data_IF_312015764823
#
_entry.id   IF_312015764823
#
_cell.length_a   1.000
_cell.length_b   1.000
_cell.length_c   1.000
_cell.angle_alpha   90.00
_cell.angle_beta   90.00
_cell.angle_gamma   90.00
#
_symmetry.space_group_name_H-M   'P 1'
#
loop_
_entity.id
_entity.type
_entity.pdbx_description
1 polymer ?
#
# COMPACT_ATOMS: atom_id res chain seq x y z
N UNK A 1 -23.88 -21.07 -14.45
CA UNK A 1 -22.25 -20.34 -15.33
C UNK A 1 -21.48 -20.23 -13.68
N UNK A 2 -19.99 -20.10 -14.17
CA UNK A 2 -19.26 -20.94 -13.31
C UNK A 2 -18.18 -20.53 -13.71
N UNK A 3 -17.02 -19.11 -13.63
CA UNK A 3 -16.11 -18.63 -14.48
C UNK A 3 -15.32 -17.33 -13.63
N UNK A 4 -14.03 -17.60 -13.57
CA UNK A 4 -13.16 -16.69 -13.26
C UNK A 4 -13.77 -15.22 -13.86
N UNK A 5 -14.32 -14.99 -15.00
CA UNK A 5 -14.45 -13.86 -15.37
C UNK A 5 -15.93 -13.20 -15.16
N UNK A 6 -17.30 -14.33 -14.20
CA UNK A 6 -17.68 -14.02 -13.96
C UNK A 6 -17.66 -12.55 -12.88
N UNK A 7 -18.44 -11.31 -12.74
CA UNK A 7 -18.45 -10.36 -12.17
C UNK A 7 -19.52 -10.42 -10.54
N UNK A 8 -20.44 -10.81 -10.87
CA UNK A 8 -21.62 -11.18 -9.83
C UNK A 8 -22.73 -12.30 -10.44
N UNK A 9 -23.08 -12.56 -9.78
CA UNK A 9 -24.15 -13.75 -9.35
C UNK A 9 -25.87 -12.63 -9.39
N UNK A 10 -26.48 -13.43 -10.15
CA UNK A 10 -28.03 -12.77 -9.89
C UNK A 10 -28.91 -14.00 -9.86
N UNK A 11 -30.02 -14.08 -9.85
CA UNK A 11 -31.47 -15.10 -9.55
C UNK A 11 -31.38 -15.78 -11.40
N UNK A 12 -31.22 -16.91 -11.31
CA UNK A 12 -31.67 -16.88 -12.61
C UNK A 12 -32.52 -18.69 -12.38
N UNK A 13 -32.74 -19.00 -11.82
CA UNK A 13 -34.20 -19.98 -11.70
C UNK A 13 -35.47 -19.74 -11.50
N UNK A 14 -36.37 -19.97 -12.24
CA UNK A 14 -37.72 -20.44 -11.89
C UNK A 14 -38.33 -18.70 -12.29
N UNK A 15 -37.45 -18.10 -13.06
CA UNK A 15 -37.70 -16.23 -13.60
C UNK A 15 -39.02 -16.55 -14.53
N UNK A 16 -40.05 -15.59 -13.77
CA UNK A 16 -41.25 -15.16 -14.63
C UNK A 16 -41.09 -13.94 -15.65
N UNK A 17 -41.07 -14.36 -17.00
CA UNK A 17 -40.94 -13.12 -17.85
C UNK A 17 -42.16 -13.58 -18.63
N UNK A 18 -42.58 -12.26 -19.70
CA UNK A 18 -43.14 -12.15 -21.43
C UNK A 18 -42.30 -13.25 -21.88
N UNK A 19 -43.48 -14.09 -22.90
CA UNK A 19 -43.03 -14.73 -23.99
C UNK A 19 -44.11 -14.04 -24.97
N UNK A 20 -43.83 -14.59 -26.45
CA UNK A 20 -44.22 -14.09 -27.68
C UNK A 20 -46.05 -13.87 -27.06
N UNK A 21 -46.86 -14.81 -26.87
CA UNK A 21 -48.13 -15.26 -26.38
C UNK A 21 -48.45 -15.30 -25.20
N UNK A 22 -47.79 -15.43 -24.42
CA UNK A 22 -48.00 -15.84 -22.51
C UNK A 22 -47.06 -15.15 -21.91
N UNK A 23 -47.16 -16.06 -20.49
CA UNK A 23 -45.87 -15.91 -19.30
C UNK A 23 -45.54 -17.19 -18.97
N UNK A 24 -43.95 -17.29 -19.06
CA UNK A 24 -42.99 -18.65 -18.94
C UNK A 24 -42.25 -18.43 -17.09
N UNK A 25 -41.83 -19.67 -16.93
CA UNK A 25 -40.73 -19.38 -15.87
C UNK A 25 -39.64 -19.96 -16.48
N UNK A 26 -38.37 -19.77 -16.82
CA UNK A 26 -37.30 -20.27 -17.57
C UNK A 26 -35.94 -19.94 -16.23
N UNK A 27 -35.07 -21.26 -16.49
CA UNK A 27 -33.79 -20.88 -15.56
C UNK A 27 -33.17 -20.78 -16.57
N UNK A 28 -32.07 -20.88 -15.80
CA UNK A 28 -30.80 -20.41 -16.55
C UNK A 28 -29.61 -18.71 -16.36
N UNK A 29 -28.67 -18.51 -16.92
CA UNK A 29 -27.92 -17.49 -16.85
C UNK A 29 -28.05 -16.64 -17.77
N UNK A 30 -29.17 -16.73 -18.76
CA UNK A 30 -29.57 -15.78 -19.45
C UNK A 30 -30.75 -14.77 -18.85
N UNK A 31 -31.66 -15.83 -18.02
CA UNK A 31 -32.40 -15.07 -16.96
C UNK A 31 -31.95 -13.96 -16.12
N UNK A 32 -30.78 -14.72 -15.46
CA UNK A 32 -30.36 -14.04 -14.33
C UNK A 32 -29.70 -12.68 -14.98
N UNK A 33 -28.96 -12.69 -16.08
CA UNK A 33 -28.38 -11.27 -16.55
C UNK A 33 -29.39 -10.04 -16.75
N UNK A 34 -30.38 -9.82 -17.20
CA UNK A 34 -31.16 -8.99 -16.65
C UNK A 34 -32.00 -8.71 -15.48
N UNK A 35 -31.93 -9.79 -14.71
CA UNK A 35 -32.00 -9.59 -13.30
C UNK A 35 -31.24 -8.69 -12.71
N UNK A 36 -29.68 -8.55 -13.00
CA UNK A 36 -28.41 -8.01 -12.90
C UNK A 36 -28.65 -6.41 -13.66
N UNK A 37 -28.88 -6.62 -14.74
CA UNK A 37 -29.16 -5.32 -15.44
C UNK A 37 -29.97 -4.38 -15.07
N UNK A 38 -31.06 -5.52 -14.54
CA UNK A 38 -32.99 -4.13 -13.94
C UNK A 38 -32.25 -3.77 -12.56
N UNK A 39 -31.25 -4.40 -11.49
CA UNK A 39 -30.67 -4.01 -10.51
C UNK A 39 -29.89 -2.89 -10.61
N UNK A 40 -29.30 -3.00 -11.82
CA UNK A 40 -28.15 -1.70 -11.88
C UNK A 40 -29.04 -0.64 -12.57
N UNK A 41 -30.28 -0.55 -13.06
CA UNK A 41 -31.04 0.65 -13.66
C UNK A 41 -31.74 0.96 -12.82
N UNK A 42 -31.92 0.12 -11.29
CA UNK A 42 -32.92 0.65 -10.41
C UNK A 42 -31.60 1.19 -9.46
N UNK A 43 -30.84 1.11 -9.31
CA UNK A 43 -29.51 1.84 -8.56
C UNK A 43 -29.67 2.76 -9.10
N UNK A 44 -29.29 3.15 -10.46
CA UNK A 44 -28.97 4.27 -10.69
C UNK A 44 -30.50 5.20 -10.98
N UNK A 45 -31.69 4.69 -10.86
CA UNK A 45 -32.66 5.60 -10.70
C UNK A 45 -32.83 5.92 -9.47
N UNK A 46 -32.05 5.53 -8.26
CA UNK A 46 -32.06 6.03 -6.88
C UNK A 46 -31.30 7.30 -6.84
N UNK A 47 -29.74 7.30 -7.74
CA UNK A 47 -28.87 7.97 -7.84
C UNK A 47 -28.57 8.33 -9.01
N UNK A 48 -29.75 9.46 -10.00
CA UNK A 48 -29.25 9.81 -11.10
C UNK A 48 -28.66 10.55 -11.28
N UNK A 49 -27.49 11.02 -10.36
CA UNK A 49 -26.23 11.48 -10.94
C UNK A 49 -25.35 10.86 -11.14
N UNK A 50 -24.98 10.00 -10.77
CA UNK A 50 -24.12 8.65 -10.55
C UNK A 50 -23.87 8.04 -12.39
N UNK A 51 -22.55 8.21 -12.63
CA UNK A 51 -21.82 7.58 -13.62
C UNK A 51 -22.52 5.91 -13.58
N UNK A 52 -21.90 5.56 -14.85
CA UNK A 52 -21.99 3.78 -14.80
C UNK A 52 -21.04 3.40 -14.38
N UNK A 53 -19.53 3.91 -14.13
CA UNK A 53 -18.29 3.53 -13.19
C UNK A 53 -18.97 3.44 -11.23
N UNK A 54 -19.74 4.17 -11.12
CA UNK A 54 -20.62 3.87 -9.90
C UNK A 54 -21.60 3.26 -9.47
N UNK A 55 -22.51 2.79 -10.37
CA UNK A 55 -23.25 2.32 -9.98
C UNK A 55 -22.39 0.82 -10.41
N UNK A 56 -21.70 0.00 -11.05
CA UNK A 56 -20.78 -0.73 -11.47
C UNK A 56 -20.22 -1.18 -10.24
N UNK A 57 -19.69 -0.40 -9.57
CA UNK A 57 -18.82 -0.27 -8.23
C UNK A 57 -19.73 -0.37 -6.91
N UNK A 58 -20.43 -0.28 -6.98
CA UNK A 58 -21.64 -0.06 -5.50
C UNK A 58 -22.57 -1.24 -6.18
N UNK A 59 -22.52 -1.99 -6.92
CA UNK A 59 -23.68 -3.15 -7.41
C UNK A 59 -22.66 -4.08 -6.80
N UNK A 60 -21.47 -4.37 -7.15
CA UNK A 60 -20.21 -5.19 -6.92
C UNK A 60 -19.65 -5.37 -5.29
N UNK A 61 -19.64 -4.27 -4.96
CA UNK A 61 -18.63 -4.31 -3.66
C UNK A 61 -19.88 -4.34 -2.60
N UNK A 62 -21.05 -4.09 -2.82
CA UNK A 62 -22.09 -4.41 -1.81
C UNK A 62 -22.96 -5.90 -1.89
N UNK A 63 -21.83 -6.51 -2.92
CA UNK A 63 -22.63 -7.84 -3.33
C UNK A 63 -22.67 -8.83 -2.10
N UNK A 64 -23.38 -10.06 -2.02
CA UNK A 64 -23.95 -10.68 -0.93
C UNK A 64 -22.41 -12.06 -0.90
N UNK A 65 -21.80 -12.12 -0.30
CA UNK A 65 -20.44 -13.06 -0.54
C UNK A 65 -20.94 -14.55 -0.03
N UNK A 66 -22.42 -14.38 0.50
CA UNK A 66 -22.98 -15.58 1.67
C UNK A 66 -23.11 -16.38 -0.02
N UNK A 67 -23.37 -16.49 -1.02
CA UNK A 67 -22.74 -17.50 -2.34
C UNK A 67 -22.06 -18.32 -2.40
N UNK A 68 -21.06 -18.21 -1.72
CA UNK A 68 -19.87 -18.80 -1.26
C UNK A 68 -20.11 -19.56 0.12
N UNK A 69 -20.37 -19.61 0.76
CA UNK A 69 -20.79 -20.43 2.13
C UNK A 69 -21.86 -21.52 1.55
N UNK A 70 -22.84 -20.87 1.23
CA UNK A 70 -23.93 -22.21 0.54
C UNK A 70 -23.16 -22.51 -0.58
N UNK A 71 -22.26 -22.20 -1.39
CA UNK A 71 -21.63 -23.51 -2.37
C UNK A 71 -20.42 -24.17 -1.96
N UNK A 72 -20.03 -24.50 -0.92
CA UNK A 72 -18.68 -24.12 -0.38
C UNK A 72 -17.64 -25.48 -1.13
N UNK A 73 -17.96 -26.03 -2.43
CA UNK A 73 -17.08 -26.58 -3.23
C UNK A 73 -15.71 -25.80 -3.85
N UNK A 74 -14.81 -26.62 -3.77
CA UNK A 74 -13.42 -25.76 -4.38
C UNK A 74 -13.45 -25.58 -5.85
N UNK A 75 -14.34 -26.38 -6.67
CA UNK A 75 -14.90 -26.07 -8.11
C UNK A 75 -15.47 -24.00 -8.27
N UNK A 76 -15.99 -23.70 -6.88
CA UNK A 76 -16.62 -22.37 -7.21
C UNK A 76 -15.80 -21.60 -6.90
N UNK A 77 -15.10 -21.62 -5.70
CA UNK A 77 -13.76 -20.81 -5.29
C UNK A 77 -13.45 -19.88 -6.64
N UNK A 78 -13.77 -18.71 -6.31
CA UNK A 78 -13.32 -17.36 -7.40
C UNK A 78 -14.07 -17.46 -8.45
N UNK A 79 -14.99 -18.51 -8.64
CA UNK A 79 -15.82 -18.17 -9.84
C UNK A 79 -17.56 -17.92 -9.75
N UNK A 80 -18.17 -17.14 -8.58
CA UNK A 80 -18.81 -16.49 -8.65
C UNK A 80 -18.91 -15.15 -8.74
N UNK A 81 -17.94 -14.64 -8.73
CA UNK A 81 -17.92 -13.46 -8.73
C UNK A 81 -17.67 -12.28 -7.70
N UNK A 82 -18.17 -11.51 -7.16
CA UNK A 82 -18.44 -10.58 -5.62
C UNK A 82 -19.06 -11.51 -4.91
N UNK A 83 -20.53 -11.53 -5.75
CA UNK A 83 -21.25 -12.57 -4.50
C UNK A 83 -22.38 -12.84 -5.23
N UNK A 84 -23.69 -12.49 -4.49
CA UNK A 84 -24.85 -12.45 -4.87
C UNK A 84 -25.48 -10.72 -5.24
N UNK A 85 -26.01 -10.41 -5.89
CA UNK A 85 -26.45 -9.06 -5.70
C UNK A 85 -27.36 -8.62 -4.89
N UNK A 86 -27.16 -7.41 -4.11
CA UNK A 86 -28.27 -7.46 -2.94
C UNK A 86 -28.40 -6.36 -3.42
N UNK A 87 -29.82 -5.53 -3.84
CA UNK A 87 -29.87 -4.29 -3.82
C UNK A 87 -30.54 -3.39 -2.54
N UNK A 88 -30.74 -4.52 -1.48
CA UNK A 88 -31.26 -3.36 -0.47
C UNK A 88 -29.72 -2.47 0.30
N UNK A 89 -28.90 -3.67 0.00
CA UNK A 89 -27.14 -3.20 0.54
C UNK A 89 -26.76 -2.16 -0.08
N UNK A 90 -27.04 -2.22 -1.58
CA UNK A 90 -26.61 -1.67 -2.75
C UNK A 90 -27.46 -0.14 -2.53
N UNK A 91 -28.94 0.26 -2.20
CA UNK A 91 -29.03 1.33 -1.60
C UNK A 91 -29.19 2.10 -0.69
N UNK A 92 -29.07 1.29 0.47
CA UNK A 92 -28.40 2.24 1.71
C UNK A 92 -26.88 2.42 2.21
N UNK A 93 -26.15 1.71 1.09
CA UNK A 93 -25.07 2.43 1.39
C UNK A 93 -24.51 3.17 0.24
N UNK A 94 -23.55 4.17 1.26
CA UNK A 94 -23.17 5.43 0.67
C UNK A 94 -22.34 5.03 -0.86
N UNK A 95 -22.17 6.21 -1.97
CA UNK A 95 -21.58 5.83 -2.61
C UNK A 95 -19.67 6.01 -1.86
N UNK A 96 -18.95 5.24 -2.25
CA UNK A 96 -17.41 4.61 -2.12
C UNK A 96 -16.46 6.46 -2.55
N UNK A 97 -15.52 6.55 -1.36
CA UNK A 97 -14.67 7.32 -2.33
C UNK A 97 -13.61 6.68 -3.75
N UNK A 98 -12.98 7.66 -4.29
CA UNK A 98 -11.95 7.04 -5.25
C UNK A 98 -10.68 8.02 -4.82
N UNK A 99 -10.16 7.18 -4.26
CA UNK A 99 -8.45 7.42 -3.66
C UNK A 99 -7.18 7.07 -4.53
N UNK A 100 -6.60 8.18 -4.93
CA UNK A 100 -5.34 7.96 -5.61
C UNK A 100 -4.06 8.30 -4.84
N UNK A 101 -2.82 8.75 -5.01
CA UNK A 101 -1.80 9.26 -4.92
C UNK A 101 -1.92 10.73 -5.47
N UNK A 102 -1.98 11.60 -4.56
CA UNK A 102 -1.45 12.96 -5.66
C UNK A 102 -0.22 13.72 -5.55
N UNK A 103 0.55 13.16 -4.53
CA UNK A 103 1.82 13.47 -4.28
C UNK A 103 2.49 12.74 -2.79
N UNK A 104 3.38 12.83 -2.45
CA UNK A 104 4.70 12.74 -1.75
C UNK A 104 5.30 13.26 -0.80
N UNK A 105 6.18 13.30 0.09
CA UNK A 105 7.28 13.90 0.63
C UNK A 105 7.91 12.98 1.45
N UNK A 106 9.01 13.27 1.22
CA UNK A 106 10.31 12.19 1.56
C UNK A 106 11.63 12.66 2.13
N UNK A 107 11.34 12.26 3.45
CA UNK A 107 13.03 13.29 4.14
C UNK A 107 13.58 12.20 4.33
N UNK A 108 14.99 12.23 4.07
CA UNK A 108 15.94 10.86 4.23
C UNK A 108 16.64 11.44 5.22
N UNK A 109 16.69 10.48 6.60
CA UNK A 109 16.99 10.58 7.87
C UNK A 109 18.99 10.29 7.76
N UNK A 110 19.30 11.88 8.53
CA UNK A 110 21.06 11.79 8.24
C UNK A 110 21.26 11.65 6.72
N UNK A 111 20.92 12.39 5.74
CA UNK A 111 21.05 12.86 4.59
C UNK A 111 22.20 13.33 4.08
N UNK A 112 23.52 12.53 3.31
CA UNK A 112 24.68 13.57 2.90
C UNK A 112 24.12 13.90 1.65
N UNK A 113 23.86 13.43 0.61
CA UNK A 113 23.91 13.03 -0.79
C UNK A 113 22.50 13.32 -1.63
N UNK A 114 21.27 13.78 -1.01
CA UNK A 114 19.99 13.49 -1.34
C UNK A 114 19.49 12.48 -1.83
N UNK A 115 20.08 11.62 -1.61
CA UNK A 115 19.53 9.87 -2.17
C UNK A 115 19.68 8.73 -1.43
N UNK A 116 18.13 8.26 -1.47
CA UNK A 116 18.19 6.78 -0.51
C UNK A 116 18.65 6.20 -0.72
N UNK A 117 19.71 5.43 0.64
CA UNK A 117 20.61 4.67 0.21
C UNK A 117 20.13 3.61 1.44
N UNK A 118 21.10 2.35 1.29
CA UNK A 118 20.95 1.15 2.29
C UNK A 118 21.53 1.46 3.45
N UNK A 119 21.15 0.65 4.24
CA UNK A 119 21.59 1.45 6.06
C UNK A 119 20.90 2.87 5.94
N UNK A 120 20.40 3.53 5.39
CA UNK A 120 19.19 4.88 5.69
C UNK A 120 17.90 4.40 6.25
N UNK A 121 17.09 5.30 6.43
CA UNK A 121 15.83 5.82 6.85
C UNK A 121 15.29 6.45 6.92
N UNK A 122 14.25 6.77 5.91
CA UNK A 122 13.38 7.92 5.98
C UNK A 122 12.06 8.26 6.18
N UNK A 123 11.55 9.42 6.79
CA UNK A 123 10.09 9.76 6.93
C UNK A 123 9.66 9.93 5.63
N UNK A 124 8.58 8.95 5.02
CA UNK A 124 7.47 9.24 4.05
C UNK A 124 5.97 9.93 4.48
N UNK A 125 6.17 10.70 3.53
CA UNK A 125 4.11 11.24 3.87
C UNK A 125 3.83 11.07 2.79
N UNK A 126 2.52 10.88 2.30
CA UNK A 126 1.47 10.75 1.52
C UNK A 126 0.55 12.14 1.60
N UNK A 127 -0.25 12.57 0.09
CA UNK A 127 -0.96 13.07 -0.30
C UNK A 127 -1.79 12.10 -1.00
N UNK A 128 -3.18 11.72 -0.21
CA UNK A 128 -4.19 11.26 -0.81
C UNK A 128 -5.76 11.79 -1.53
N UNK A 129 -5.18 12.03 -2.52
CA UNK A 129 -6.87 12.62 -3.45
C UNK A 129 -7.83 12.14 -3.18
N UNK A 130 -9.43 12.66 -2.79
CA UNK A 130 -10.32 11.66 -3.35
C UNK A 130 -11.31 13.04 -4.45
N UNK A 131 -11.33 12.00 -5.65
CA UNK A 131 -11.82 12.21 -6.74
C UNK A 131 -12.99 12.61 -6.27
N UNK A 132 -13.45 14.19 -6.73
CA UNK A 132 -14.75 14.95 -6.29
C UNK A 132 -16.12 14.17 -6.61
N UNK A 133 -16.34 13.60 -7.76
CA UNK A 133 -17.48 12.89 -7.83
C UNK A 133 -17.72 11.66 -7.46
N UNK A 134 -16.92 11.04 -6.33
CA UNK A 134 -17.25 10.08 -5.40
C UNK A 134 -17.51 10.64 -3.77
N UNK A 135 -17.95 9.71 -3.01
CA UNK A 135 -18.09 9.37 -2.00
C UNK A 135 -17.32 10.13 -0.51
N UNK A 136 -17.42 10.89 0.14
CA UNK A 136 -16.32 11.09 1.25
C UNK A 136 -15.83 9.72 1.79
N UNK A 137 -13.93 9.74 1.89
CA UNK A 137 -13.85 8.90 2.73
C UNK A 137 -13.77 8.64 4.11
N UNK A 138 -14.31 8.50 5.16
CA UNK A 138 -14.49 8.23 6.55
C UNK A 138 -13.40 7.09 7.12
N UNK A 139 -12.84 8.00 8.13
CA UNK A 139 -11.83 7.11 8.57
C UNK A 139 -10.83 6.46 7.93
N UNK A 140 -10.03 7.07 7.21
CA UNK A 140 -8.90 6.78 6.23
C UNK A 140 -8.22 6.26 6.64
N UNK A 141 -7.59 5.00 6.76
CA UNK A 141 -6.08 4.77 7.08
C UNK A 141 -5.04 3.93 5.94
N UNK A 142 -3.92 4.53 6.34
CA UNK A 142 -2.93 4.49 5.49
C UNK A 142 -2.40 2.94 6.26
N UNK A 143 -1.82 2.05 5.38
CA UNK A 143 -1.12 1.00 5.64
C UNK A 143 0.03 0.84 4.85
N UNK A 144 1.08 0.89 4.82
CA UNK A 144 2.21 0.75 3.79
C UNK A 144 3.23 -0.83 4.62
N UNK A 145 3.07 -1.41 2.55
CA UNK A 145 3.94 -2.44 3.31
C UNK A 145 4.68 -2.52 2.04
N UNK A 146 5.71 -4.05 2.23
CA UNK A 146 6.40 -4.42 0.94
C UNK A 146 6.73 -5.88 1.04
N UNK A 147 7.11 -6.60 -0.01
CA UNK A 147 7.49 -8.17 0.20
C UNK A 147 8.94 -8.07 -0.21
N UNK A 148 9.92 -6.79 -0.50
CA UNK A 148 11.25 -6.62 -0.46
C UNK A 148 12.02 -6.86 1.18
N UNK A 149 12.96 -8.15 0.65
CA UNK A 149 13.75 -7.99 2.06
C UNK A 149 14.57 -6.88 2.32
N UNK A 150 15.00 -6.64 3.80
CA UNK A 150 15.53 -5.67 4.04
C UNK A 150 15.46 -4.57 4.57
N UNK A 151 13.81 -4.53 4.28
CA UNK A 151 13.13 -3.10 4.27
C UNK A 151 11.96 -3.35 5.58
N UNK A 152 11.98 -2.56 6.57
CA UNK A 152 11.67 -2.31 7.92
C UNK A 152 10.71 -1.41 7.48
N UNK A 153 9.36 -1.13 8.68
CA UNK A 153 8.69 -0.10 8.58
C UNK A 153 8.33 0.39 10.35
N UNK A 154 8.66 1.92 11.01
CA UNK A 154 7.97 2.45 12.00
C UNK A 154 6.72 2.88 11.69
N UNK A 155 5.51 2.57 12.43
CA UNK A 155 4.20 3.59 12.50
C UNK A 155 3.80 2.97 10.77
N UNK A 156 3.95 1.76 10.42
CA UNK A 156 3.15 1.54 9.02
C UNK A 156 1.84 1.74 8.45
N UNK A 157 0.86 1.89 9.85
CA UNK A 157 -0.38 2.48 10.24
C UNK A 157 -0.45 3.45 10.41
N UNK A 158 -1.33 4.75 9.89
CA UNK A 158 -1.12 5.88 10.22
C UNK A 158 -3.02 6.36 9.75
N UNK A 159 -3.47 7.38 10.48
CA UNK A 159 -4.60 7.47 9.91
C UNK A 159 -4.41 9.18 9.03
N UNK A 160 -5.50 9.09 8.13
CA UNK A 160 -5.68 9.78 7.41
C UNK A 160 -6.61 10.48 7.69
N UNK A 161 -7.63 10.58 8.87
CA UNK A 161 -8.71 10.98 8.81
C UNK A 161 -9.73 11.02 7.87
N UNK A 162 -11.19 11.88 8.21
CA UNK A 162 -12.07 11.92 6.59
C UNK A 162 -11.64 12.78 5.64
N UNK A 163 -11.40 12.52 4.54
CA UNK A 163 -11.42 13.10 3.13
C UNK A 163 -12.61 13.26 2.37
N UNK A 164 -12.79 14.38 2.32
CA UNK A 164 -13.88 14.74 1.36
C UNK A 164 -13.75 14.52 0.37
N UNK A 165 -15.40 15.07 -0.47
CA UNK A 165 -14.59 14.69 -2.28
C UNK A 165 -13.98 15.94 -2.73
N UNK A 166 -13.16 15.66 -3.77
CA UNK A 166 -12.43 16.89 -4.13
C UNK A 166 -11.11 16.95 -2.79
N UNK A 167 -11.25 16.48 -2.06
CA UNK A 167 -9.78 17.32 -0.72
C UNK A 167 -9.32 16.19 -0.80
N UNK A 168 -8.14 16.40 -0.50
CA UNK A 168 -6.78 15.51 -0.19
C UNK A 168 -6.75 15.45 1.09
N UNK A 169 -6.19 14.32 1.60
CA UNK A 169 -5.54 13.37 2.91
C UNK A 169 -4.21 13.60 3.30
N UNK A 170 -3.72 14.12 4.17
CA UNK A 170 -2.35 13.50 4.33
C UNK A 170 -2.04 13.20 5.57
N UNK A 171 -1.02 12.42 5.44
CA UNK A 171 -1.05 11.28 7.15
C UNK A 171 0.10 12.63 7.89
N UNK A 172 -0.88 12.85 9.29
CA UNK A 172 -0.01 13.73 10.34
C UNK A 172 1.49 13.35 11.11
N UNK A 173 1.27 12.02 11.15
CA UNK A 173 2.66 11.17 11.59
C UNK A 173 3.22 10.24 10.79
N UNK A 174 4.91 11.02 9.43
CA UNK A 174 5.60 9.63 8.72
C UNK A 174 5.27 8.86 9.23
N UNK A 175 5.54 8.17 7.98
CA UNK A 175 6.12 6.50 8.20
C UNK A 175 7.44 6.40 8.08
N UNK A 176 7.96 5.94 9.04
CA UNK A 176 9.36 5.21 8.68
C UNK A 176 9.43 4.35 8.37
N UNK A 177 10.23 4.41 6.98
CA UNK A 177 10.91 3.21 6.16
C UNK A 177 12.06 3.24 6.39
N UNK A 178 13.11 1.89 7.07
CA UNK A 178 14.02 1.32 7.44
C UNK A 178 15.03 0.76 6.10
N UNK A 179 16.09 1.18 5.66
CA UNK A 179 16.89 0.23 4.44
C UNK A 179 17.86 -0.45 5.22
N UNK A 180 17.79 -1.71 5.71
CA UNK A 180 18.95 -2.55 5.71
C UNK A 180 19.66 -2.39 4.71
N UNK A 181 21.35 -3.25 5.32
CA UNK A 181 22.34 -3.24 4.50
C UNK A 181 21.75 -5.05 2.93
N UNK A 182 20.85 -5.52 3.73
CA UNK A 182 20.32 -6.45 2.93
C UNK A 182 19.24 -6.28 1.58
N UNK A 183 18.53 -4.71 1.88
CA UNK A 183 18.13 -4.25 0.99
C UNK A 183 18.55 -4.32 -0.66
N UNK A 184 18.12 -4.89 -1.82
CA UNK A 184 18.45 -4.61 -2.77
C UNK A 184 18.10 -3.51 -3.25
N UNK A 185 19.47 -2.76 -4.09
CA UNK A 185 19.27 -1.63 -4.67
C UNK A 185 18.81 -1.45 -5.99
N UNK A 186 18.54 -0.42 -6.78
CA UNK A 186 17.38 0.13 -7.53
C UNK A 186 15.80 0.43 -6.99
N UNK A 187 14.81 0.25 -7.40
CA UNK A 187 13.76 0.13 -7.91
C UNK A 187 13.11 -0.52 -7.09
N UNK A 188 12.38 0.02 -5.65
CA UNK A 188 11.73 -0.96 -4.40
C UNK A 188 10.65 -0.59 -3.94
N UNK A 189 9.87 -1.84 -4.70
CA UNK A 189 7.80 -2.05 -5.06
C UNK A 189 7.70 -1.80 -3.40
N UNK A 190 7.00 -0.60 -3.38
CA UNK A 190 5.99 -0.60 -1.99
C UNK A 190 4.37 -0.38 -2.45
N UNK A 191 3.38 -1.28 -1.67
CA UNK A 191 2.02 -0.60 -1.96
C UNK A 191 1.49 0.10 -0.34
N UNK A 192 0.80 1.10 -0.79
CA UNK A 192 0.12 2.21 0.16
C UNK A 192 -1.24 1.75 -0.23
N UNK A 193 -1.60 0.52 1.18
CA UNK A 193 -3.11 0.35 1.06
C UNK A 193 -3.85 1.12 1.89
N UNK A 194 -4.81 1.37 1.25
CA UNK A 194 -5.62 2.48 2.23
C UNK A 194 -7.34 2.05 2.41
N UNK A 195 -8.07 2.19 3.53
CA UNK A 195 -8.83 1.67 3.52
C UNK A 195 -9.56 2.82 4.25
N UNK A 196 -11.05 2.75 4.17
CA UNK A 196 -11.91 3.64 4.36
C UNK A 196 -13.32 2.62 5.45
N UNK A 197 -14.30 3.76 5.91
CA UNK A 197 -15.39 3.32 6.36
C UNK A 197 -16.15 4.11 5.03
N UNK A 198 -17.26 3.62 4.46
CA UNK A 198 -18.89 4.07 4.37
C UNK A 198 -19.49 4.06 5.22
N UNK A 199 -19.70 4.47 6.24
CA UNK A 199 -20.67 4.68 7.24
C UNK A 199 -21.10 3.49 8.36
N UNK A 200 -19.79 2.53 8.15
CA UNK A 200 -19.95 1.50 9.10
C UNK A 200 -20.84 0.11 8.12
N UNK A 201 -21.35 0.32 6.95
CA UNK A 201 -21.34 -1.13 6.28
C UNK A 201 -20.82 -2.01 5.40
N UNK A 202 -19.69 -0.66 4.95
CA UNK A 202 -18.99 -1.29 3.76
C UNK A 202 -17.55 -0.92 4.00
N UNK A 203 -16.34 -1.90 3.89
CA UNK A 203 -14.85 -1.58 3.97
C UNK A 203 -14.65 -1.10 2.71
N UNK A 204 -14.82 0.12 2.17
CA UNK A 204 -13.48 0.40 1.00
C UNK A 204 -12.25 0.16 0.91
N UNK A 205 -11.39 -0.15 0.56
CA UNK A 205 -10.23 -1.02 0.25
C UNK A 205 -9.32 -0.45 -0.82
N UNK A 206 -8.42 0.22 -1.15
CA UNK A 206 -7.28 0.64 -2.32
C UNK A 206 -6.06 -0.08 -1.96
N UNK A 207 -5.24 -0.22 -2.84
CA UNK A 207 -3.99 -0.62 -2.78
C UNK A 207 -3.03 0.29 -4.24
N UNK A 208 -2.69 1.20 -3.77
CA UNK A 208 -2.02 2.15 -4.33
C UNK A 208 -0.22 2.09 -4.31
N UNK A 209 -0.10 0.94 -5.42
CA UNK A 209 1.10 0.87 -5.53
C UNK A 209 2.45 1.83 -5.93
N UNK A 210 3.83 2.05 -5.67
CA UNK A 210 4.53 2.86 -5.89
C UNK A 210 5.94 2.68 -5.15
N UNK A 211 7.11 3.93 -6.09
CA UNK A 211 7.93 2.70 -6.34
C UNK A 211 9.29 4.22 -4.89
N UNK A 212 10.51 3.32 -4.50
CA UNK A 212 11.53 4.32 -4.02
C UNK A 212 12.78 3.44 -4.66
N UNK A 213 13.77 4.99 -5.26
CA UNK A 213 14.82 4.03 -5.41
C UNK A 213 15.79 4.24 -4.18
N UNK A 214 16.40 3.15 -4.55
CA UNK A 214 17.57 2.66 -3.48
C UNK A 214 18.94 2.84 -4.03
N UNK A 215 19.49 3.33 -3.53
CA UNK A 215 21.37 3.36 -3.82
C UNK A 215 21.99 2.56 -3.48
N UNK A 216 22.87 2.21 -3.88
CA UNK A 216 24.30 1.45 -2.68
C UNK A 216 24.99 2.42 -2.53
N UNK A 217 25.48 2.57 -1.17
CA UNK A 217 26.39 3.16 -0.31
C UNK A 217 27.53 2.94 -0.62
N UNK A 218 28.73 4.20 -1.14
CA UNK A 218 29.71 4.59 -1.81
C UNK A 218 30.28 4.03 -0.02
N UNK A 219 30.69 2.95 0.16
CA UNK A 219 31.69 3.55 1.16
C UNK A 219 32.86 4.04 1.08
N UNK A 220 33.80 4.58 1.51
CA UNK A 220 34.64 5.37 2.06
C UNK A 220 35.19 4.88 2.93
N UNK A 221 35.76 3.81 3.37
CA UNK A 221 36.46 3.15 4.34
C UNK A 221 37.24 3.98 4.75
N UNK A 222 37.09 4.49 5.98
CA UNK A 222 37.65 5.26 7.61
C UNK A 222 37.40 6.79 7.46
N UNK A 223 36.17 6.96 6.18
CA UNK A 223 35.76 8.36 6.62
C UNK A 223 33.80 7.30 7.70
N UNK A 224 33.86 7.82 9.12
CA UNK A 224 32.80 6.64 9.56
C UNK A 224 32.15 7.91 9.86
N UNK A 225 32.79 9.57 9.99
CA UNK A 225 31.74 10.29 9.70
C UNK A 225 30.97 10.86 8.85
N UNK A 226 31.52 10.09 7.82
CA UNK A 226 30.67 10.28 6.11
C UNK A 226 31.08 12.33 5.85
N UNK A 227 31.93 12.61 6.45
CA UNK A 227 31.96 14.11 5.94
C UNK A 227 32.92 14.32 4.67
N UNK A 228 33.25 13.32 3.91
CA UNK A 228 33.96 13.15 2.72
C UNK A 228 35.43 13.54 2.88
N UNK A 229 36.09 13.41 4.40
CA UNK A 229 37.56 13.60 5.10
C UNK A 229 37.75 12.94 5.88
N UNK A 230 38.99 12.43 5.83
CA UNK A 230 39.33 11.15 6.59
C UNK A 230 40.18 11.63 7.71
N UNK A 231 39.84 11.75 8.72
CA UNK A 231 40.58 12.98 10.12
C UNK A 231 40.44 12.21 11.14
N UNK A 232 41.38 12.99 11.97
CA UNK A 232 41.16 12.30 13.36
C UNK A 232 39.20 12.31 14.01
N UNK A 233 38.49 13.16 13.71
CA UNK A 233 37.12 12.65 14.12
C UNK A 233 36.46 11.43 13.80
N UNK A 234 37.25 10.91 12.87
CA UNK A 234 36.94 9.31 12.64
C UNK A 234 37.85 8.08 13.48
N UNK A 235 38.93 8.77 13.58
CA UNK A 235 39.08 8.16 14.86
C UNK A 235 38.66 7.81 16.25
N UNK A 236 38.15 9.39 16.18
CA UNK A 236 37.51 9.64 17.77
C UNK A 236 35.84 8.34 17.74
N UNK A 237 35.23 9.05 16.59
CA UNK A 237 33.75 8.29 16.34
C UNK A 237 34.13 6.24 16.26
N UNK A 238 35.22 5.67 15.96
CA UNK A 238 35.66 4.12 15.39
C UNK A 238 35.41 4.17 17.44
N UNK A 239 37.16 4.77 17.82
CA UNK A 239 37.10 4.22 19.35
C UNK A 239 35.37 4.68 20.25
N UNK A 240 34.40 5.63 20.06
CA UNK A 240 33.68 5.57 21.03
C UNK A 240 32.74 4.32 20.34
N UNK A 241 32.33 3.08 19.10
CA UNK A 241 32.17 2.21 18.85
C UNK A 241 32.13 1.04 19.73
N UNK A 242 33.55 1.30 19.68
CA UNK A 242 34.60 0.16 19.84
C UNK A 242 34.31 -0.05 21.75
N UNK A 243 34.43 1.13 22.21
CA UNK A 243 33.75 1.51 23.79
C UNK A 243 32.46 1.53 24.18
N UNK A 244 31.47 0.97 23.18
CA UNK A 244 29.57 0.87 23.47
C UNK A 244 29.32 1.84 23.74
N UNK A 245 29.97 3.33 23.73
CA UNK A 245 29.57 4.79 24.03
C UNK A 245 28.70 5.38 22.97
N UNK A 246 28.46 4.43 21.81
CA UNK A 246 27.59 5.20 20.98
C UNK A 246 27.00 3.78 20.13
N UNK A 247 25.62 4.03 19.79
CA UNK A 247 25.28 2.96 18.42
C UNK A 247 25.38 3.35 17.48
N UNK A 248 26.21 2.40 16.57
CA UNK A 248 26.56 3.03 15.12
C UNK A 248 25.67 2.96 14.21
N UNK A 249 25.42 3.70 13.42
CA UNK A 249 24.69 3.75 11.95
C UNK A 249 25.23 2.38 10.85
N UNK A 250 24.37 1.92 10.25
CA UNK A 250 24.95 0.73 9.54
C UNK A 250 26.14 1.30 8.33
N UNK A 251 26.01 2.75 8.23
CA UNK A 251 27.29 3.21 7.43
C UNK A 251 28.89 3.11 8.42
N UNK A 252 28.12 3.47 9.54
CA UNK A 252 29.83 3.97 10.52
C UNK A 252 29.94 2.29 10.32
N UNK A 253 29.47 1.12 10.90
CA UNK A 253 29.72 -0.39 10.95
C UNK A 253 30.38 -0.73 10.15
N UNK A 254 30.39 -0.23 8.43
CA UNK A 254 30.97 -0.90 7.66
C UNK A 254 31.69 0.35 7.24
N UNK A 255 31.87 1.32 7.16
CA UNK A 255 33.27 2.31 7.20
C UNK A 255 34.41 2.25 8.27
N UNK A 256 33.77 1.15 9.76
CA UNK A 256 35.00 1.44 10.67
C UNK A 256 35.61 0.12 10.50
N UNK A 257 35.12 -1.09 9.69
CA UNK A 257 35.80 -1.97 9.03
C UNK A 257 36.67 -2.06 8.01
N UNK A 258 38.00 -1.17 8.41
CA UNK A 258 39.20 -1.61 7.44
C UNK A 258 39.66 -2.09 6.55
N UNK A 259 39.80 -3.38 7.65
CA UNK A 259 40.30 -5.12 7.25
C UNK A 259 39.30 -5.82 6.69
N UNK A 260 37.78 -5.45 6.60
CA UNK A 260 36.61 -6.65 5.98
C UNK A 260 36.80 -7.52 6.68
N UNK A 261 36.95 -7.71 8.01
CA UNK A 261 37.02 -9.13 8.93
C UNK A 261 35.84 -9.30 9.68
N UNK A 262 34.54 -8.48 9.29
CA UNK A 262 33.35 -8.03 9.91
C UNK A 262 33.44 -8.00 11.51
N UNK A 263 34.70 -7.89 12.42
CA UNK A 263 34.71 -7.44 13.65
C UNK A 263 35.87 -5.87 13.75
N UNK A 264 34.50 -5.27 13.98
CA UNK A 264 35.07 -3.51 14.18
C UNK A 264 35.85 -3.57 15.76
N UNK A 265 37.63 -3.39 15.46
CA UNK A 265 38.46 -3.55 16.82
C UNK A 265 39.37 -2.79 16.84
N UNK A 266 40.46 -2.83 17.67
CA UNK A 266 42.15 -2.43 17.70
C UNK A 266 43.19 -2.07 16.46
N UNK A 267 42.37 -3.12 15.56
CA UNK A 267 42.95 -3.26 14.29
C UNK A 267 42.83 -2.44 13.33
N UNK A 268 41.45 -2.26 13.04
CA UNK A 268 40.54 -0.78 12.67
C UNK A 268 41.18 0.55 12.54
N UNK A 269 41.62 0.71 14.28
CA UNK A 269 41.87 1.97 14.39
C UNK A 269 43.33 2.24 14.34
N UNK A 270 43.77 0.92 14.25
CA UNK A 270 45.22 0.97 13.64
C UNK A 270 45.87 1.64 12.34
N UNK A 271 45.05 0.97 11.22
CA UNK A 271 45.02 1.13 9.65
C UNK A 271 44.68 2.42 9.41
N UNK A 272 43.26 2.85 9.95
CA UNK A 272 42.69 4.33 9.94
C UNK A 272 43.63 5.53 10.41
N UNK A 273 44.16 5.35 11.78
CA UNK A 273 45.56 6.32 12.03
C UNK A 273 46.75 6.35 11.03
N UNK A 274 47.23 4.96 10.27
CA UNK A 274 48.07 5.02 9.43
C UNK A 274 47.52 5.61 8.19
N UNK A 275 46.36 5.89 7.80
CA UNK A 275 45.47 6.54 6.62
C UNK A 275 45.35 7.90 6.79
N UNK A 276 45.50 8.31 8.02
CA UNK A 276 44.94 9.65 8.51
C UNK A 276 46.69 10.34 8.90
N UNK A 277 47.73 9.32 8.76
CA UNK A 277 49.18 10.07 8.89
C UNK A 277 49.35 9.95 7.44
N UNK A 278 48.84 9.33 6.54
CA UNK A 278 49.82 9.25 5.18
C UNK A 278 49.21 10.09 4.39
N UNK A 279 48.35 10.98 4.91
CA UNK A 279 47.67 12.41 3.93
C UNK A 279 48.49 13.55 4.47
#
# INVERSE_FOLDING_TARGET
TRHESVDLGAPGESIRSTTMTNYSSWDGTSMASPVAASCAGLLKSFNMDWNNKMVHTMILATADPMIYNVNPQNTYAGKLGKGRVDMLKAISTPLFPKLEIAGEDITIINDNDGSINIGESVEYNIVVFNDPDWGMATNAQLTLSTTVPGVTFSNNNVSLGNIAAGDAGLNPIPVTINFSSSCPTGDVEFIANISSNADGYVKYEVNLPFVLNVNDVEINYGDITNDGVINVLDIVTIVNIILDTTTPTAYEEIASDLNQDSIINVQDIVLLINLVLSD
#
